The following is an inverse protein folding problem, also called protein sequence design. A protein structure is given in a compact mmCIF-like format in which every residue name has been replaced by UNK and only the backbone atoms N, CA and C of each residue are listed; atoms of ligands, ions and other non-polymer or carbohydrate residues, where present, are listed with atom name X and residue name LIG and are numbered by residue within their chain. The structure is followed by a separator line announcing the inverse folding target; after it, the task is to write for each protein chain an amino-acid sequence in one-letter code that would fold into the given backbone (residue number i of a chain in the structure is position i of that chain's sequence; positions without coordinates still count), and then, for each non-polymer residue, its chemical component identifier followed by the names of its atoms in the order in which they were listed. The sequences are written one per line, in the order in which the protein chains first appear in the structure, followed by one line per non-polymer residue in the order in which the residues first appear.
data_IF_148661507581
#
_entry.id   IF_148661507581
#
_cell.length_a   1.000
_cell.length_b   1.000
_cell.length_c   1.000
_cell.angle_alpha   90.00
_cell.angle_beta   90.00
_cell.angle_gamma   90.00
#
_symmetry.space_group_name_H-M   'P 1'
#
loop_
_entity.id
_entity.type
_entity.pdbx_description
1 polymer ?
#
# COMPACT_ATOMS: atom_id res chain seq x y z
N UNK A 1 -48.46 -31.62 -46.63
CA UNK A 1 -48.58 -30.34 -46.84
C UNK A 1 -47.74 -29.73 -46.67
N UNK A 2 -46.80 -29.40 -47.44
CA UNK A 2 -46.78 -29.74 -48.97
C UNK A 2 -45.34 -30.16 -49.10
N UNK A 3 -44.72 -30.67 -49.63
CA UNK A 3 -44.40 -30.87 -51.61
C UNK A 3 -44.18 -29.41 -52.30
N UNK A 4 -43.06 -29.72 -52.67
CA UNK A 4 -42.97 -28.88 -54.09
C UNK A 4 -41.31 -29.18 -54.67
N UNK A 5 -41.75 -29.54 -55.67
CA UNK A 5 -40.65 -30.35 -56.03
C UNK A 5 -39.36 -29.80 -57.07
N UNK A 6 -38.38 -30.06 -57.51
CA UNK A 6 -37.22 -30.08 -58.06
C UNK A 6 -37.43 -28.69 -59.49
N UNK A 7 -36.34 -28.45 -59.92
CA UNK A 7 -35.48 -28.83 -61.04
C UNK A 7 -34.33 -28.96 -61.07
N UNK A 8 -33.18 -29.32 -61.23
CA UNK A 8 -31.85 -30.07 -62.16
C UNK A 8 -31.66 -28.58 -62.97
N UNK A 9 -29.95 -28.26 -63.14
CA UNK A 9 -29.50 -27.87 -64.15
C UNK A 9 -27.94 -27.42 -63.53
N UNK A 10 -26.82 -27.29 -64.33
CA UNK A 10 -26.55 -28.29 -65.02
C UNK A 10 -24.90 -27.50 -65.33
N UNK A 11 -23.52 -28.87 -64.98
CA UNK A 11 -22.28 -28.63 -65.24
C UNK A 11 -21.64 -28.31 -66.61
N UNK A 12 -20.60 -27.26 -66.59
CA UNK A 12 -19.58 -28.56 -66.83
C UNK A 12 -18.60 -27.98 -66.04
N UNK A 13 -17.69 -29.33 -66.08
CA UNK A 13 -15.90 -29.52 -65.78
C UNK A 13 -15.12 -28.40 -67.02
N UNK A 14 -14.29 -28.16 -66.97
CA UNK A 14 -12.84 -27.94 -67.47
C UNK A 14 -12.01 -27.66 -66.74
N UNK A 15 -11.38 -28.56 -67.08
CA UNK A 15 -9.85 -29.22 -66.68
C UNK A 15 -8.78 -28.00 -67.40
N UNK A 16 -7.87 -27.63 -66.74
CA UNK A 16 -6.35 -26.58 -67.53
C UNK A 16 -5.51 -27.42 -66.47
N UNK A 17 -4.79 -28.44 -66.72
CA UNK A 17 -3.49 -29.03 -66.49
C UNK A 17 -2.78 -28.41 -66.75
N UNK A 18 -1.52 -27.34 -66.60
CA UNK A 18 0.02 -27.47 -66.45
C UNK A 18 1.07 -27.17 -65.50
N UNK A 19 1.83 -28.51 -65.54
CA UNK A 19 2.97 -28.55 -64.76
C UNK A 19 3.72 -27.80 -65.67
N UNK A 20 4.72 -26.93 -64.75
CA UNK A 20 5.77 -26.14 -65.64
C UNK A 20 6.99 -26.11 -64.26
N UNK A 21 7.42 -26.89 -64.46
CA UNK A 21 8.74 -27.18 -63.70
C UNK A 21 9.68 -27.80 -64.84
N UNK A 22 11.13 -26.65 -64.84
CA UNK A 22 12.09 -26.88 -65.22
C UNK A 22 12.58 -27.30 -66.70
N UNK A 23 13.20 -26.18 -67.77
CA UNK A 23 13.69 -25.90 -68.28
C UNK A 23 15.09 -25.17 -67.71
N UNK A 24 16.41 -25.62 -67.82
CA UNK A 24 17.45 -24.82 -67.17
C UNK A 24 18.09 -23.99 -68.22
N UNK A 25 18.68 -23.39 -68.65
CA UNK A 25 19.35 -22.49 -69.44
C UNK A 25 18.81 -22.29 -70.90
N UNK A 26 18.30 -21.07 -71.21
CA UNK A 26 18.80 -20.54 -73.12
C UNK A 26 18.34 -18.89 -72.34
N UNK A 27 19.96 -18.11 -72.11
CA UNK A 27 20.03 -17.30 -72.17
C UNK A 27 20.96 -17.16 -74.05
N UNK A 28 19.64 -16.19 -74.75
CA UNK A 28 20.42 -15.92 -75.69
C UNK A 28 19.32 -15.78 -77.31
N UNK A 29 18.37 -14.56 -77.20
CA UNK A 29 17.87 -14.91 -78.87
C UNK A 29 16.93 -13.31 -78.72
N UNK A 30 16.37 -12.83 -77.34
CA UNK A 30 15.37 -12.13 -77.38
C UNK A 30 16.44 -10.57 -76.85
N UNK A 31 17.33 -10.74 -75.90
CA UNK A 31 18.42 -9.71 -75.34
C UNK A 31 19.15 -9.37 -76.58
N UNK A 32 19.38 -9.55 -77.72
CA UNK A 32 20.50 -9.50 -78.58
C UNK A 32 19.95 -8.35 -79.86
N UNK A 33 18.71 -8.12 -79.91
CA UNK A 33 18.00 -6.85 -80.58
C UNK A 33 17.99 -5.61 -80.21
N UNK A 34 18.66 -5.71 -78.86
CA UNK A 34 17.76 -4.64 -78.00
C UNK A 34 19.00 -3.39 -77.84
N UNK A 35 19.93 -3.58 -78.43
CA UNK A 35 21.10 -2.91 -78.36
C UNK A 35 21.95 -2.70 -76.59
N UNK A 36 23.16 -2.48 -76.63
CA UNK A 36 24.14 -2.15 -75.32
C UNK A 36 22.46 -1.47 -74.06
N UNK A 37 21.98 -0.25 -74.60
CA UNK A 37 21.46 0.15 -73.95
C UNK A 37 20.07 -0.35 -73.07
N UNK A 38 19.54 -1.79 -74.50
CA UNK A 38 18.56 -1.99 -73.83
C UNK A 38 18.72 -3.16 -72.74
N UNK A 39 19.80 -3.81 -72.92
CA UNK A 39 20.30 -4.98 -72.12
C UNK A 39 20.24 -4.69 -70.60
N UNK A 40 21.04 -3.17 -70.78
CA UNK A 40 21.93 -2.36 -69.53
C UNK A 40 20.09 -1.71 -68.54
N UNK A 41 18.95 -1.61 -69.75
CA UNK A 41 17.97 -1.35 -68.69
C UNK A 41 16.92 -2.54 -68.15
N UNK A 42 16.85 -4.00 -69.45
CA UNK A 42 16.53 -5.07 -68.62
C UNK A 42 17.14 -5.67 -67.48
N UNK A 43 18.22 -5.78 -67.06
CA UNK A 43 19.53 -5.62 -66.02
C UNK A 43 19.17 -4.88 -64.82
N UNK A 44 18.33 -3.64 -65.17
CA UNK A 44 18.03 -3.06 -63.99
C UNK A 44 16.92 -3.41 -63.71
N UNK A 45 15.84 -3.19 -64.17
CA UNK A 45 15.09 -3.51 -64.06
C UNK A 45 14.31 -5.19 -63.08
N UNK A 46 15.45 -6.39 -63.86
CA UNK A 46 15.42 -7.73 -62.93
C UNK A 46 15.73 -7.10 -61.37
N UNK A 47 17.29 -6.21 -61.93
CA UNK A 47 17.72 -6.10 -60.55
C UNK A 47 16.84 -5.22 -59.41
N UNK A 48 16.24 -4.84 -59.55
CA UNK A 48 14.98 -4.09 -58.76
C UNK A 48 14.10 -5.10 -58.43
N UNK A 49 13.34 -5.80 -59.65
CA UNK A 49 12.75 -6.72 -58.91
C UNK A 49 12.73 -7.80 -58.14
N UNK A 50 14.11 -8.25 -58.03
CA UNK A 50 14.59 -9.09 -57.07
C UNK A 50 14.88 -8.07 -55.97
N UNK A 51 15.14 -6.96 -56.01
CA UNK A 51 15.70 -6.17 -54.37
C UNK A 51 14.21 -6.09 -53.53
N UNK A 52 13.22 -5.81 -54.47
CA UNK A 52 11.84 -5.64 -53.87
C UNK A 52 11.41 -6.95 -53.79
N UNK A 53 11.99 -7.88 -54.40
CA UNK A 53 11.33 -9.47 -53.73
C UNK A 53 11.74 -9.74 -52.67
N UNK A 54 13.12 -9.29 -52.72
CA UNK A 54 14.30 -10.17 -51.45
C UNK A 54 13.87 -8.94 -49.65
N UNK A 55 13.27 -7.86 -49.92
CA UNK A 55 12.82 -6.79 -49.13
C UNK A 55 11.54 -7.66 -49.00
N UNK A 56 10.65 -7.57 -49.51
CA UNK A 56 9.20 -8.62 -48.92
C UNK A 56 9.30 -9.00 -48.41
N UNK A 57 10.64 -10.42 -49.05
CA UNK A 57 10.80 -11.51 -47.96
C UNK A 57 11.26 -11.97 -46.54
N UNK A 58 12.09 -10.78 -46.79
CA UNK A 58 12.84 -9.71 -45.31
C UNK A 58 11.58 -9.17 -44.64
N UNK A 59 10.45 -8.91 -44.86
CA UNK A 59 9.89 -8.10 -44.47
C UNK A 59 8.39 -9.14 -43.88
N UNK A 60 8.19 -10.54 -44.49
CA UNK A 60 7.65 -11.57 -44.30
C UNK A 60 8.05 -12.31 -43.31
N UNK A 61 9.45 -12.94 -43.48
CA UNK A 61 10.41 -13.73 -42.40
C UNK A 61 9.95 -12.71 -40.93
N UNK A 62 10.39 -11.13 -40.87
CA UNK A 62 10.39 -10.06 -39.57
C UNK A 62 9.08 -10.60 -38.81
N UNK A 63 7.66 -10.25 -39.69
CA UNK A 63 6.46 -10.44 -39.50
C UNK A 63 6.18 -11.76 -39.31
N UNK A 64 6.71 -12.78 -40.02
CA UNK A 64 6.43 -14.28 -39.01
C UNK A 64 7.17 -14.66 -38.09
N UNK A 65 8.44 -13.74 -37.64
CA UNK A 65 9.13 -13.76 -36.44
C UNK A 65 8.78 -12.95 -35.39
N UNK A 66 8.06 -11.98 -36.11
CA UNK A 66 7.31 -11.07 -34.62
C UNK A 66 5.77 -11.94 -34.09
N UNK A 67 5.30 -12.62 -35.37
CA UNK A 67 4.45 -13.40 -34.87
C UNK A 67 4.76 -14.54 -34.48
N UNK A 68 5.99 -15.19 -34.43
CA UNK A 68 6.31 -16.27 -33.88
C UNK A 68 6.46 -16.08 -32.45
N UNK A 69 7.17 -14.87 -32.19
CA UNK A 69 7.85 -14.43 -30.71
C UNK A 69 6.02 -13.94 -30.09
N UNK A 70 4.99 -13.58 -30.75
CA UNK A 70 4.32 -12.99 -29.91
C UNK A 70 3.26 -14.29 -29.92
N UNK A 71 3.30 -15.28 -30.38
CA UNK A 71 2.40 -16.65 -30.47
C UNK A 71 3.30 -17.70 -30.20
N UNK A 72 4.46 -17.33 -29.45
CA UNK A 72 4.79 -18.33 -28.61
C UNK A 72 3.95 -17.52 -27.47
N UNK A 73 3.28 -18.06 -27.08
CA UNK A 73 2.34 -18.47 -25.48
C UNK A 73 3.36 -18.91 -24.81
N UNK A 74 4.16 -18.48 -23.93
CA UNK A 74 4.76 -19.17 -22.59
C UNK A 74 3.35 -19.90 -22.39
N UNK A 75 3.22 -21.47 -22.28
CA UNK A 75 1.99 -22.40 -22.50
C UNK A 75 1.21 -21.78 -21.83
N UNK A 76 -0.22 -22.26 -22.76
CA UNK A 76 -1.46 -21.64 -21.27
C UNK A 76 -1.53 -20.50 -20.24
N UNK A 77 -0.37 -19.92 -20.07
CA UNK A 77 -0.30 -19.33 -19.42
C UNK A 77 -1.45 -17.99 -19.62
N UNK A 78 -2.19 -18.13 -19.59
CA UNK A 78 -3.76 -17.47 -19.38
C UNK A 78 -4.08 -17.15 -17.71
N UNK A 79 -2.93 -16.19 -16.79
CA UNK A 79 -3.41 -16.60 -15.62
C UNK A 79 -4.47 -16.36 -15.57
N UNK A 80 -5.33 -17.65 -14.66
CA UNK A 80 -6.45 -18.10 -14.47
C UNK A 80 -7.05 -16.73 -13.50
N UNK A 81 -7.57 -15.95 -14.29
CA UNK A 81 -8.40 -14.31 -14.08
C UNK A 81 -9.01 -14.78 -12.21
N UNK A 82 -9.75 -16.14 -12.13
CA UNK A 82 -10.12 -16.26 -11.21
C UNK A 82 -9.20 -16.48 -9.77
N UNK A 83 -8.25 -17.12 -10.25
CA UNK A 83 -7.30 -17.33 -9.02
C UNK A 83 -6.68 -15.91 -9.10
N UNK A 84 -6.09 -15.06 -10.05
CA UNK A 84 -5.56 -13.71 -9.87
C UNK A 84 -6.23 -13.10 -8.74
N UNK A 85 -7.79 -12.93 -9.24
CA UNK A 85 -8.85 -12.65 -8.30
C UNK A 85 -9.01 -12.95 -6.62
N UNK A 86 -8.66 -14.28 -6.62
CA UNK A 86 -8.33 -14.96 -5.48
C UNK A 86 -7.17 -14.27 -4.64
N UNK A 87 -6.24 -14.30 -5.31
CA UNK A 87 -5.20 -14.03 -4.59
C UNK A 87 -4.91 -12.53 -4.21
N UNK A 88 -5.66 -11.88 -5.03
CA UNK A 88 -5.85 -10.55 -4.75
C UNK A 88 -6.61 -9.98 -3.79
N UNK A 89 -8.40 -11.01 -3.31
CA UNK A 89 -8.87 -10.86 -2.38
C UNK A 89 -7.87 -11.03 -1.06
N UNK A 90 -7.34 -12.37 -1.23
CA UNK A 90 -6.79 -13.01 -0.23
C UNK A 90 -5.99 -11.61 0.60
N UNK A 91 -4.72 -11.56 -0.49
CA UNK A 91 -4.00 -10.36 0.27
C UNK A 91 -4.56 -9.02 0.74
N UNK A 92 -5.58 -8.56 0.00
CA UNK A 92 -6.00 -7.31 0.41
C UNK A 92 -6.59 -7.96 1.96
N UNK A 93 -7.52 -8.83 1.59
CA UNK A 93 -7.79 -9.50 2.97
C UNK A 93 -6.68 -9.54 4.13
N UNK A 94 -5.81 -9.83 4.48
CA UNK A 94 -4.94 -10.23 4.93
C UNK A 94 -4.20 -9.07 5.36
N UNK A 95 -4.12 -7.83 4.34
CA UNK A 95 -3.53 -6.63 4.53
C UNK A 95 -4.58 -6.06 5.54
N UNK A 96 -5.63 -5.70 5.16
CA UNK A 96 -6.80 -5.40 5.97
C UNK A 96 -7.03 -6.17 7.75
N UNK A 97 -6.94 -7.30 7.55
CA UNK A 97 -7.08 -7.76 8.91
C UNK A 97 -5.68 -7.77 10.03
N UNK A 98 -4.11 -7.37 8.70
CA UNK A 98 -3.28 -6.87 9.55
C UNK A 98 -3.23 -5.39 10.13
N UNK A 99 -4.38 -4.91 10.04
CA UNK A 99 -4.14 -3.61 10.15
C UNK A 99 -5.33 -3.44 11.34
N UNK A 100 -6.19 -4.24 11.64
CA UNK A 100 -7.74 -4.27 12.42
C UNK A 100 -6.33 -4.54 13.73
N UNK A 101 -6.14 -5.80 13.55
CA UNK A 101 -5.05 -6.34 14.67
C UNK A 101 -4.20 -4.77 15.59
N UNK A 102 -3.40 -4.72 14.58
CA UNK A 102 -2.21 -3.56 15.08
C UNK A 102 -3.01 -2.47 16.02
N UNK A 103 -4.36 -2.49 15.09
CA UNK A 103 -5.52 -1.01 16.19
C UNK A 103 -5.60 -1.65 17.18
N UNK A 104 -6.35 -2.92 17.08
CA UNK A 104 -7.05 -3.34 18.50
C UNK A 104 -5.77 -3.88 19.62
N UNK A 105 -4.99 -4.01 19.19
CA UNK A 105 -3.76 -4.45 19.93
C UNK A 105 -3.21 -3.06 20.45
N UNK A 106 -3.12 -1.75 19.60
CA UNK A 106 -2.44 -0.17 20.30
C UNK A 106 -4.22 0.07 21.29
N UNK A 107 -4.89 -0.12 20.60
CA UNK A 107 -6.47 -0.41 21.62
C UNK A 107 -5.83 -0.46 23.30
N UNK A 108 -6.55 -1.64 23.00
CA UNK A 108 -5.96 -2.42 24.51
C UNK A 108 -4.63 -2.02 25.44
N UNK A 109 -3.70 -1.55 24.60
CA UNK A 109 -2.19 -1.42 25.17
C UNK A 109 -2.62 -0.06 25.94
N UNK A 110 -3.89 0.99 25.52
CA UNK A 110 -3.78 2.68 26.18
C UNK A 110 -4.07 2.32 27.59
N UNK A 111 -3.24 2.97 27.82
CA UNK A 111 -3.17 3.23 29.90
C UNK A 111 -2.65 1.94 30.70
N UNK A 112 -2.63 1.11 29.86
CA UNK A 112 -1.56 -0.34 30.81
C UNK A 112 -0.05 -0.11 30.29
N UNK A 113 0.12 0.60 28.86
CA UNK A 113 1.60 0.65 28.37
C UNK A 113 1.91 2.09 28.55
N UNK A 114 3.03 2.55 28.89
CA UNK A 114 3.47 4.15 28.72
C UNK A 114 3.39 4.48 27.36
N UNK A 115 3.62 3.91 26.46
CA UNK A 115 3.33 4.40 25.04
C UNK A 115 2.71 2.57 24.57
N UNK A 116 1.55 3.17 23.81
CA UNK A 116 0.77 1.77 23.06
C UNK A 116 1.40 1.48 21.71
N UNK A 117 2.37 2.39 21.41
CA UNK A 117 2.92 1.60 20.15
C UNK A 117 4.27 0.52 20.78
N UNK A 118 4.32 0.66 21.55
CA UNK A 118 5.19 -0.67 21.74
C UNK A 118 5.07 -2.07 21.95
N UNK A 119 3.70 -1.87 22.43
CA UNK A 119 3.07 -3.45 21.85
C UNK A 119 3.61 -3.91 20.78
N UNK A 120 2.91 -3.04 19.49
CA UNK A 120 3.34 -3.48 18.24
C UNK A 120 5.03 -4.41 17.99
N UNK A 121 5.89 -3.43 18.95
CA UNK A 121 7.26 -4.24 18.90
C UNK A 121 7.57 -5.20 19.74
N UNK A 122 7.10 -5.38 20.98
CA UNK A 122 6.94 -6.33 21.74
C UNK A 122 6.11 -7.36 21.96
N UNK A 123 5.23 -7.36 21.03
CA UNK A 123 3.82 -8.20 21.34
C UNK A 123 4.27 -9.25 19.67
N UNK A 124 4.18 -10.07 19.80
CA UNK A 124 4.20 -10.91 18.26
C UNK A 124 2.84 -10.98 17.69
N UNK A 125 2.54 -10.49 16.83
CA UNK A 125 0.94 -10.23 16.32
C UNK A 125 0.52 -11.45 15.33
N UNK A 126 1.37 -12.04 15.18
CA UNK A 126 1.12 -13.19 13.73
C UNK A 126 0.25 -14.94 14.77
N UNK A 127 0.83 -14.84 15.91
CA UNK A 127 -0.05 -15.59 17.07
C UNK A 127 -1.22 -15.49 17.35
N UNK A 128 -1.78 -13.95 17.12
CA UNK A 128 -3.68 -13.65 17.55
C UNK A 128 -4.07 -13.89 15.62
N UNK A 129 -5.28 -14.93 16.37
CA UNK A 129 -5.84 -15.32 15.11
C UNK A 129 -6.94 -14.33 14.72
N UNK A 130 -7.18 -13.99 13.18
CA UNK A 130 -8.27 -12.97 13.15
C UNK A 130 -9.24 -13.72 12.40
N UNK A 131 -10.23 -13.58 12.99
CA UNK A 131 -11.40 -14.43 12.44
C UNK A 131 -12.19 -13.49 11.02
N UNK A 132 -12.87 -14.87 10.46
CA UNK A 132 -13.70 -13.93 9.19
C UNK A 132 -14.07 -12.64 9.02
N UNK A 133 -14.80 -12.04 9.97
CA UNK A 133 -15.44 -10.99 10.11
C UNK A 133 -14.42 -9.84 10.76
N UNK A 134 -12.94 -10.07 10.93
CA UNK A 134 -12.13 -9.49 11.59
C UNK A 134 -11.68 -8.95 12.60
N UNK A 135 -12.88 -9.83 13.79
CA UNK A 135 -12.51 -10.01 15.19
C UNK A 135 -11.44 -11.14 15.73
N UNK A 136 -11.00 -10.43 16.81
CA UNK A 136 -9.75 -10.84 17.68
C UNK A 136 -10.45 -11.67 18.77
N UNK A 137 -9.51 -11.89 19.59
CA UNK A 137 -9.73 -12.17 20.87
C UNK A 137 -9.13 -11.24 21.52
N UNK A 138 -10.46 -10.41 22.42
CA UNK A 138 -9.45 -9.41 23.27
C UNK A 138 -9.07 -9.97 24.60
N UNK A 139 -9.49 -10.72 24.85
CA UNK A 139 -9.29 -11.16 25.99
C UNK A 139 -7.61 -11.94 25.95
N UNK A 140 -7.53 -12.28 24.77
CA UNK A 140 -6.04 -13.08 24.64
C UNK A 140 -5.26 -12.08 24.62
N UNK A 141 -5.44 -10.80 23.67
CA UNK A 141 -4.59 -9.77 23.49
C UNK A 141 -4.29 -8.82 25.02
N UNK A 142 -5.42 -8.74 26.13
CA UNK A 142 -5.21 -8.21 26.79
C UNK A 142 -4.12 -8.71 28.17
N UNK A 143 -4.43 -10.33 28.24
CA UNK A 143 -3.97 -10.79 29.11
C UNK A 143 -1.95 -10.82 27.91
N UNK A 144 -1.86 -10.82 26.87
CA UNK A 144 -0.38 -10.65 26.49
C UNK A 144 0.35 -9.64 26.35
N UNK A 145 -0.54 -8.31 26.92
CA UNK A 145 0.08 -7.11 27.58
C UNK A 145 -0.06 -7.24 28.77
N UNK A 146 -0.89 -7.69 29.84
CA UNK A 146 -0.30 -8.03 30.96
C UNK A 146 0.92 -9.15 30.91
N UNK A 147 1.06 -10.00 30.72
CA UNK A 147 2.32 -10.51 30.48
C UNK A 147 3.42 -9.40 29.82
N UNK A 148 3.76 -8.52 28.83
CA UNK A 148 4.21 -7.92 28.29
C UNK A 148 4.61 -7.15 29.66
N UNK A 149 3.87 -6.66 30.63
CA UNK A 149 4.33 -5.49 31.40
C UNK A 149 4.75 -6.65 32.70
N UNK A 150 4.32 -7.53 33.08
CA UNK A 150 4.98 -8.84 34.10
C UNK A 150 6.67 -8.54 33.57
N UNK A 151 6.86 -9.01 32.70
CA UNK A 151 8.32 -9.17 31.98
C UNK A 151 8.99 -7.88 31.71
N UNK A 152 8.77 -6.84 31.39
CA UNK A 152 9.12 -5.43 31.50
C UNK A 152 7.72 -4.32 31.98
N UNK A 153 8.30 -4.45 32.99
CA UNK A 153 7.76 -3.46 34.25
C UNK A 153 7.98 -1.90 34.39
N UNK A 154 9.00 -1.67 33.32
CA UNK A 154 9.68 -0.63 32.82
C UNK A 154 8.21 0.13 31.54
N UNK A 155 8.02 -0.80 31.19
CA UNK A 155 6.98 -0.48 29.88
C UNK A 155 5.54 0.00 30.73
N UNK A 156 5.22 -0.09 31.57
CA UNK A 156 3.62 0.38 32.73
C UNK A 156 3.45 1.70 32.24
N UNK A 157 2.04 1.63 32.54
CA UNK A 157 1.99 3.21 32.47
C UNK A 157 2.05 3.55 34.05
N UNK A 158 2.73 4.56 34.07
CA UNK A 158 3.43 5.26 35.21
C UNK A 158 2.58 5.78 36.15
N UNK A 159 1.55 5.29 36.57
CA UNK A 159 0.58 5.42 37.10
C UNK A 159 1.08 6.75 38.61
N UNK A 160 1.64 7.55 37.89
CA UNK A 160 2.04 9.31 38.28
C UNK A 160 1.43 9.97 38.14
N UNK A 161 0.43 10.38 38.99
CA UNK A 161 -0.41 11.38 38.69
C UNK A 161 0.31 12.63 38.33
N UNK A 162 0.45 13.34 37.29
CA UNK A 162 0.62 14.49 36.38
C UNK A 162 0.46 15.05 37.73
N UNK A 163 1.84 16.07 38.01
CA UNK A 163 1.89 16.98 38.62
C UNK A 163 0.67 17.91 38.85
N UNK A 164 -0.78 17.82 39.43
CA UNK A 164 -1.36 18.95 39.11
C UNK A 164 -1.59 19.62 39.63
N UNK A 165 -0.33 20.76 40.23
CA UNK A 165 0.15 22.10 40.54
C UNK A 165 0.02 23.06 39.29
N UNK A 166 -0.91 23.31 39.78
CA UNK A 166 -1.47 24.92 38.73
C UNK A 166 -0.10 25.12 39.05
N UNK A 167 0.41 26.45 37.80
CA UNK A 167 2.03 26.63 37.81
C UNK A 167 2.12 27.83 39.07
N UNK A 168 1.17 28.45 39.54
CA UNK A 168 1.31 28.62 40.53
C UNK A 168 1.79 28.20 41.75
N UNK A 169 2.93 28.40 41.77
CA UNK A 169 3.84 27.99 43.22
C UNK A 169 2.96 28.31 44.31
N UNK A 170 2.11 28.58 44.61
CA UNK A 170 2.03 29.49 45.58
C UNK A 170 2.13 29.36 46.80
N UNK A 171 2.64 30.23 47.10
CA UNK A 171 2.92 30.17 48.97
C UNK A 171 2.32 29.10 50.10
N UNK A 172 3.15 28.37 50.67
CA UNK A 172 3.42 28.00 51.81
C UNK A 172 2.23 27.76 52.19
N UNK A 173 1.17 27.00 52.45
CA UNK A 173 0.13 27.34 53.75
C UNK A 173 0.75 27.66 54.89
N UNK A 174 0.88 28.98 55.39
CA UNK A 174 0.63 28.77 56.27
C UNK A 174 0.63 28.49 57.56
N UNK A 175 1.58 27.69 58.38
CA UNK A 175 1.02 27.10 59.35
C UNK A 175 0.71 28.32 61.06
N UNK A 176 0.14 28.77 61.02
CA UNK A 176 -0.71 29.70 61.69
C UNK A 176 -1.63 30.74 61.43
N UNK A 177 -2.12 31.53 62.99
CA UNK A 177 -3.58 32.45 62.51
C UNK A 177 -2.81 33.67 61.64
N UNK A 178 -4.01 33.83 61.01
CA UNK A 178 -3.21 34.81 59.80
C UNK A 178 -3.02 36.77 61.22
N UNK A 179 -2.12 36.91 60.30
CA UNK A 179 -1.47 38.46 61.52
C UNK A 179 -1.64 39.63 61.24
N UNK A 180 -2.04 40.18 61.95
CA UNK A 180 -3.04 41.73 61.84
C UNK A 180 -1.62 42.36 61.03
N UNK A 181 -1.89 43.17 61.23
CA UNK A 181 -1.43 44.53 60.79
C UNK A 181 -1.34 45.56 61.54
N UNK A 182 -0.18 47.16 61.05
CA UNK A 182 -0.45 48.38 61.95
C UNK A 182 -1.50 49.10 62.62
N UNK A 183 -2.39 49.12 60.68
CA UNK A 183 -3.50 49.48 60.94
C UNK A 183 -4.62 49.16 61.19
N UNK A 184 -4.49 47.78 61.38
CA UNK A 184 -5.79 46.58 62.01
C UNK A 184 -5.63 47.00 63.51
N UNK A 185 -4.67 47.47 64.33
CA UNK A 185 -4.38 47.66 65.79
C UNK A 185 -4.81 48.67 66.16
N UNK A 186 -5.11 49.78 64.99
CA UNK A 186 -5.05 51.39 65.17
C UNK A 186 -6.45 51.92 65.07
N UNK A 187 -7.38 50.36 64.83
CA UNK A 187 -9.57 50.21 64.98
C UNK A 187 -9.62 49.75 66.21
N UNK A 188 -8.63 48.64 67.01
CA UNK A 188 -8.52 47.45 67.93
C UNK A 188 -8.90 48.55 69.82
N UNK A 189 -9.59 47.92 70.12
CA UNK A 189 -9.42 48.16 71.64
C UNK A 189 -8.49 47.74 72.66
N UNK A 190 -7.70 48.06 73.63
CA UNK A 190 -7.05 47.88 74.36
C UNK A 190 -6.69 45.51 74.78
N UNK A 191 -8.21 45.72 74.88
CA UNK A 191 -9.10 44.65 74.99
C UNK A 191 -8.60 43.54 74.11
N UNK A 192 -8.97 44.11 73.05
CA UNK A 192 -8.70 43.47 71.68
C UNK A 192 -7.41 42.47 71.29
N UNK A 193 -6.47 43.82 71.16
CA UNK A 193 -5.36 43.80 71.55
C UNK A 193 -4.62 42.33 72.23
N UNK A 194 -5.23 42.48 73.51
CA UNK A 194 -4.71 41.49 74.36
C UNK A 194 -5.49 40.00 74.06
N UNK A 195 -6.20 40.00 73.44
CA UNK A 195 -6.66 38.82 72.58
C UNK A 195 -6.01 37.98 71.79
N UNK A 196 -5.26 38.80 70.64
CA UNK A 196 -5.10 38.86 69.34
C UNK A 196 -3.67 38.59 69.88
N UNK A 197 -3.09 38.87 71.03
CA UNK A 197 -1.54 38.37 71.77
C UNK A 197 -1.63 37.25 72.11
N UNK A 198 -2.81 36.46 72.70
CA UNK A 198 -3.04 35.04 73.36
C UNK A 198 -3.27 34.39 71.89
N UNK A 199 -3.74 34.84 70.97
CA UNK A 199 -4.41 33.94 70.20
C UNK A 199 -2.98 33.64 69.17
N UNK A 200 -2.18 34.33 69.32
CA UNK A 200 -0.41 34.50 68.31
C UNK A 200 -0.79 35.18 66.96
N UNK A 201 -1.38 36.05 67.25
CA UNK A 201 -2.12 37.07 65.53
C UNK A 201 -1.13 38.08 65.33
N UNK A 202 -0.01 38.68 66.42
CA UNK A 202 0.75 39.79 66.70
C UNK A 202 1.99 38.96 66.48
N UNK A 203 2.32 37.83 65.77
CA UNK A 203 4.26 37.56 65.72
C UNK A 203 4.73 38.55 65.27
N UNK A 204 4.52 38.49 63.84
CA UNK A 204 4.80 39.44 63.02
C UNK A 204 5.57 40.66 63.49
N UNK A 205 4.37 41.54 63.79
CA UNK A 205 4.81 42.41 64.45
C UNK A 205 5.61 42.81 65.82
N UNK A 206 5.32 41.53 66.61
CA UNK A 206 6.34 41.36 67.89
C UNK A 206 7.70 41.21 67.66
N UNK A 207 8.20 40.71 66.27
CA UNK A 207 8.94 39.98 66.06
C UNK A 207 10.13 40.69 65.27
N UNK A 208 9.59 42.19 64.86
CA UNK A 208 10.15 42.74 64.11
C UNK A 208 10.50 42.45 62.44
N UNK A 209 9.46 41.61 62.15
CA UNK A 209 9.55 41.18 60.53
C UNK A 209 8.93 42.15 59.82
N UNK A 210 9.03 43.20 59.31
CA UNK A 210 8.36 43.81 57.69
C UNK A 210 7.72 42.94 56.50
#
# INVERSE_FOLDING_TARGET
MHDAENPTNDAPEAEDTSSATGTDAETTEGTDALGDAGKKALDSMKSKWHSERDQRRALERQLEELRATARKPEGDDTPDVEEIKRQATREALSQANGRILRSEVKAAAVGKLADPTDALAFIDLDKFEVSEDGSVDADEIADAIDTLIQNKPHLSAATVKRFQGTGDGGARKATGPSQLTRADLANMTPEQITQAKKDGRLKTLLSGGN
#
